data_IF_600203546911
#
_entry.id   IF_600203546911
#
_cell.length_a   1.000
_cell.length_b   1.000
_cell.length_c   1.000
_cell.angle_alpha   90.00
_cell.angle_beta   90.00
_cell.angle_gamma   90.00
#
_symmetry.space_group_name_H-M   'P 1'
#
loop_
_entity.id
_entity.type
_entity.pdbx_description
1 polymer ?
#
# COMPACT_ATOMS: atom_id res chain seq x y z
N UNK A 1 -13.42 -2.21 -20.84
CA UNK A 1 -12.83 -3.30 -19.94
C UNK A 1 -13.13 -2.83 -18.23
N UNK A 2 -13.30 -3.69 -17.49
CA UNK A 2 -13.67 -3.29 -16.05
C UNK A 2 -12.05 -2.12 -15.18
N UNK A 3 -12.83 -0.71 -15.01
CA UNK A 3 -11.56 -0.29 -14.47
C UNK A 3 -11.88 -0.63 -12.97
N UNK A 4 -10.45 -0.02 -12.17
CA UNK A 4 -10.30 -0.17 -10.95
C UNK A 4 -10.60 0.93 -10.05
N UNK A 5 -11.67 1.17 -9.49
CA UNK A 5 -11.68 2.07 -8.28
C UNK A 5 -11.06 1.63 -7.21
N UNK A 6 -10.72 2.24 -6.33
CA UNK A 6 -9.94 2.17 -5.05
C UNK A 6 -10.29 3.50 -4.07
N UNK A 7 -10.45 3.36 -2.75
CA UNK A 7 -10.13 4.46 -1.87
C UNK A 7 -8.30 4.83 -0.91
N UNK A 8 -7.93 5.84 -1.37
CA UNK A 8 -7.00 6.02 -0.49
C UNK A 8 -7.41 6.68 0.88
N UNK A 9 -7.10 6.61 2.19
CA UNK A 9 -7.39 6.61 3.57
C UNK A 9 -6.11 6.99 4.55
N UNK A 10 -5.91 8.00 5.07
CA UNK A 10 -5.69 7.73 6.78
C UNK A 10 -5.94 8.22 7.72
N UNK A 11 -5.25 8.24 8.74
CA UNK A 11 -6.17 9.00 10.33
C UNK A 11 -7.49 9.45 10.29
N UNK A 12 -7.55 10.16 9.02
CA UNK A 12 -8.82 11.22 9.19
C UNK A 12 -10.35 10.26 9.40
N UNK A 13 -10.13 9.40 8.07
CA UNK A 13 -11.30 8.69 8.06
C UNK A 13 -11.40 7.22 9.29
N UNK A 14 -12.46 6.37 9.48
CA UNK A 14 -12.26 5.55 10.42
C UNK A 14 -11.59 4.72 9.70
N UNK A 15 -11.59 3.47 10.47
CA UNK A 15 -10.61 2.24 10.41
C UNK A 15 -11.20 1.62 9.50
N UNK A 16 -10.87 1.06 8.59
CA UNK A 16 -11.14 -0.04 7.30
C UNK A 16 -11.91 -1.29 8.11
N UNK A 17 -12.96 -1.63 7.14
CA UNK A 17 -13.51 -2.97 8.06
C UNK A 17 -14.48 -3.74 6.62
N UNK A 18 -15.35 -4.71 6.68
CA UNK A 18 -15.93 -5.65 5.84
C UNK A 18 -16.61 -5.03 5.12
N UNK A 19 -17.17 -3.54 5.03
CA UNK A 19 -17.75 -3.13 4.27
C UNK A 19 -17.05 -2.58 3.12
N UNK A 20 -15.37 -2.07 3.34
CA UNK A 20 -14.96 -2.24 2.02
C UNK A 20 -15.19 -2.83 0.67
N UNK A 21 -15.63 -2.48 -0.40
CA UNK A 21 -16.49 -2.91 -1.69
C UNK A 21 -15.14 -3.09 -2.69
N UNK A 22 -13.77 -2.63 -2.75
CA UNK A 22 -12.78 -2.05 -3.77
C UNK A 22 -11.76 -3.76 -3.55
N UNK A 23 -11.60 -3.44 -4.52
CA UNK A 23 -10.37 -4.72 -4.24
C UNK A 23 -8.93 -4.00 -4.10
N UNK A 24 -8.57 -3.03 -4.19
CA UNK A 24 -7.35 -2.20 -3.81
C UNK A 24 -7.67 -1.57 -2.92
N UNK A 25 -6.85 -0.96 -1.75
CA UNK A 25 -6.75 -0.48 -0.91
C UNK A 25 -5.76 0.44 -0.90
N UNK A 26 -5.55 1.83 -0.80
CA UNK A 26 -4.42 2.48 -0.07
C UNK A 26 -4.73 3.21 0.67
N UNK A 27 -3.14 3.15 1.71
CA UNK A 27 -3.62 3.29 3.25
C UNK A 27 -1.86 3.85 3.64
N UNK A 28 -2.19 5.16 4.05
CA UNK A 28 -1.53 6.21 4.98
C UNK A 28 -0.29 5.41 6.20
N UNK A 29 1.08 5.36 6.02
CA UNK A 29 1.69 4.65 7.06
C UNK A 29 2.34 5.95 8.06
N UNK A 30 2.55 6.97 7.36
CA UNK A 30 3.45 8.28 7.71
C UNK A 30 3.26 9.20 7.51
N UNK A 31 3.30 10.42 7.67
CA UNK A 31 3.85 11.47 8.00
C UNK A 31 4.56 12.19 8.50
N UNK A 32 6.34 12.41 7.24
CA UNK A 32 7.64 12.35 8.07
C UNK A 32 7.60 11.35 9.00
N UNK A 33 7.98 11.78 10.24
CA UNK A 33 8.32 10.83 11.35
C UNK A 33 6.79 10.47 12.41
N UNK A 34 6.10 11.40 12.11
CA UNK A 34 4.48 11.14 12.65
C UNK A 34 4.22 9.59 11.68
N UNK A 35 3.72 9.10 13.06
CA UNK A 35 2.52 7.49 12.55
C UNK A 35 1.24 7.53 12.19
N UNK A 36 0.82 7.72 11.59
CA UNK A 36 -0.52 7.47 11.57
C UNK A 36 -1.42 6.31 12.28
N UNK A 37 -2.34 7.15 13.03
CA UNK A 37 -3.01 6.52 13.87
C UNK A 37 -4.49 5.58 13.83
N UNK A 38 -4.46 5.04 12.30
CA UNK A 38 -5.30 3.83 12.22
C UNK A 38 -4.73 2.85 11.46
N UNK A 39 -3.04 3.10 11.48
CA UNK A 39 -2.14 2.06 11.02
C UNK A 39 -2.31 0.78 11.34
N UNK A 40 -2.32 0.40 12.26
CA UNK A 40 -2.59 -0.59 13.27
C UNK A 40 -3.60 -1.60 12.61
N UNK A 41 -4.99 -1.00 12.84
CA UNK A 41 -6.18 -1.20 11.99
C UNK A 41 -6.07 -1.22 10.33
N UNK A 42 -5.86 -0.34 9.61
CA UNK A 42 -5.70 -0.44 8.23
C UNK A 42 -4.44 -1.34 7.86
N UNK A 43 -3.52 -1.70 8.14
CA UNK A 43 -2.16 -2.70 7.95
C UNK A 43 -2.89 -3.76 8.04
N UNK A 44 -3.07 -4.18 8.89
CA UNK A 44 -3.83 -5.68 9.93
C UNK A 44 -5.00 -5.82 8.82
N UNK A 45 -5.66 -5.18 8.70
CA UNK A 45 -7.00 -5.43 7.53
C UNK A 45 -6.43 -6.17 6.35
N UNK A 46 -5.61 -4.74 5.99
CA UNK A 46 -5.37 -5.28 4.77
C UNK A 46 -4.46 -6.62 4.26
N UNK A 47 -3.67 -7.64 5.49
CA UNK A 47 -2.85 -8.11 5.31
C UNK A 47 -3.72 -9.38 5.47
N UNK A 48 -4.69 -9.53 6.43
CA UNK A 48 -5.46 -10.60 5.93
C UNK A 48 -6.68 -10.75 5.15
N UNK A 49 -6.91 -9.44 4.39
CA UNK A 49 -7.68 -9.75 3.06
C UNK A 49 -7.09 -9.98 1.56
N UNK A 50 -5.84 -9.56 1.77
CA UNK A 50 -4.62 -9.66 0.71
C UNK A 50 -4.46 -11.30 0.88
N UNK A 51 -4.08 -11.79 1.91
CA UNK A 51 -4.22 -13.80 2.16
C UNK A 51 -5.49 -14.12 1.70
N UNK A 52 -6.48 -13.81 2.40
CA UNK A 52 -7.80 -14.27 1.85
C UNK A 52 -8.41 -14.13 0.31
N UNK A 53 -7.74 -13.37 -0.18
CA UNK A 53 -7.78 -12.73 -1.30
C UNK A 53 -9.15 -11.90 -2.00
N UNK A 54 -9.82 -11.36 -0.71
CA UNK A 54 -10.33 -10.38 -0.93
C UNK A 54 -9.90 -9.02 -1.28
N UNK A 55 -8.40 -8.64 -1.37
CA UNK A 55 -7.44 -7.62 -2.26
C UNK A 55 -6.92 -8.43 -2.93
N UNK A 56 -6.79 -7.99 -4.66
CA UNK A 56 -6.03 -8.08 -5.10
C UNK A 56 -4.82 -7.46 -4.78
N UNK A 57 -4.51 -6.28 -3.71
CA UNK A 57 -3.10 -5.70 -3.51
C UNK A 57 -3.62 -4.78 -2.77
N UNK A 58 -2.66 -4.42 -1.71
CA UNK A 58 -2.51 -2.96 -1.68
C UNK A 58 -1.64 -1.63 -1.85
N UNK A 59 -1.80 -0.65 -1.65
CA UNK A 59 -0.74 0.27 -1.75
C UNK A 59 -0.53 0.97 -0.02
N UNK A 60 0.80 0.96 0.34
CA UNK A 60 1.28 2.02 1.46
C UNK A 60 1.72 3.09 1.11
N UNK A 61 0.89 4.50 1.30
CA UNK A 61 2.00 5.22 1.71
C UNK A 61 2.38 6.32 2.22
N UNK A 62 3.40 6.84 2.20
CA UNK A 62 3.86 8.18 3.41
C UNK A 62 4.10 9.14 2.62
N UNK A 63 3.50 10.68 3.39
CA UNK A 63 4.51 11.70 3.03
C UNK A 63 5.59 12.11 2.77
N UNK A 64 6.00 12.03 1.96
CA UNK A 64 8.03 12.33 1.50
C UNK A 64 7.90 14.05 2.61
N UNK A 65 8.78 13.63 3.28
CA UNK A 65 9.34 15.16 3.82
C UNK A 65 10.97 15.11 3.49
N UNK A 66 11.29 16.72 3.51
CA UNK A 66 12.88 16.83 3.54
C UNK A 66 13.78 15.94 4.55
N UNK A 67 13.04 15.45 5.51
CA UNK A 67 14.27 14.30 6.16
C UNK A 67 13.78 13.40 5.80
N UNK A 68 13.79 12.95 4.77
CA UNK A 68 13.19 11.90 3.66
C UNK A 68 13.94 10.35 4.66
N UNK A 69 15.16 10.54 5.19
CA UNK A 69 16.00 9.27 5.85
C UNK A 69 15.28 8.81 6.89
N UNK A 70 15.03 9.98 7.87
CA UNK A 70 13.95 9.84 9.17
C UNK A 70 12.74 9.21 8.62
N UNK A 71 11.82 9.55 7.79
CA UNK A 71 10.31 9.17 7.18
C UNK A 71 10.58 7.93 6.74
N UNK A 72 11.67 7.45 5.83
CA UNK A 72 11.73 6.21 5.09
C UNK A 72 11.66 5.27 6.26
N UNK A 73 13.06 5.29 7.83
CA UNK A 73 12.64 4.68 8.59
C UNK A 73 11.66 4.51 9.14
N UNK A 74 10.61 5.79 10.10
CA UNK A 74 9.54 5.53 10.44
C UNK A 74 8.55 4.48 9.18
N UNK A 75 8.61 4.69 8.31
CA UNK A 75 8.16 3.70 7.35
C UNK A 75 8.28 2.35 7.51
N UNK A 76 9.75 1.80 7.55
CA UNK A 76 10.30 0.83 7.88
C UNK A 76 9.60 0.06 9.55
N UNK A 77 9.87 0.78 10.14
CA UNK A 77 9.26 0.47 11.60
C UNK A 77 7.78 -0.12 12.12
N UNK A 78 7.27 1.03 11.01
CA UNK A 78 5.71 0.53 10.82
C UNK A 78 5.56 -0.89 9.71
N UNK A 79 5.46 -0.87 8.71
CA UNK A 79 5.57 -1.88 8.28
C UNK A 79 6.02 -3.37 8.63
N UNK A 80 7.35 -3.04 9.29
CA UNK A 80 8.26 -4.37 9.51
C UNK A 80 9.19 -5.07 8.55
N UNK A 81 8.27 -5.73 8.02
CA UNK A 81 8.43 -7.15 6.95
C UNK A 81 7.05 -6.83 5.78
N UNK A 82 7.96 -6.30 4.96
CA UNK A 82 6.71 -5.88 3.33
C UNK A 82 5.90 -7.11 2.93
N UNK A 83 4.63 -7.00 2.85
CA UNK A 83 3.71 -8.54 2.38
C UNK A 83 4.05 -7.96 0.34
N UNK A 84 4.36 -9.48 0.20
CA UNK A 84 4.99 -9.19 -1.66
C UNK A 84 3.91 -8.93 -2.38
N UNK A 85 2.22 -8.87 -1.82
CA UNK A 85 1.01 -7.73 -2.61
C UNK A 85 1.13 -6.58 -1.92
N UNK A 86 1.94 -6.25 -1.19
CA UNK A 86 2.19 -4.48 -1.29
C UNK A 86 3.13 -3.78 -2.01
N UNK A 87 2.38 -2.58 -2.63
CA UNK A 87 3.06 -1.72 -3.06
C UNK A 87 2.99 -0.54 -2.39
N UNK A 88 4.24 0.69 -2.73
CA UNK A 88 4.39 1.71 -1.83
C UNK A 88 4.42 3.36 -2.54
N UNK A 89 3.84 4.08 -2.16
CA UNK A 89 3.58 5.42 -3.00
C UNK A 89 4.02 6.03 -2.23
N UNK A 90 4.91 7.03 -2.82
CA UNK A 90 5.49 8.27 -2.16
C UNK A 90 4.64 9.18 -2.46
N UNK A 91 4.27 9.78 -1.57
CA UNK A 91 3.50 11.00 -1.75
C UNK A 91 3.64 12.21 -2.39
N UNK A 92 4.22 13.17 -2.66
CA UNK A 92 4.92 14.20 -2.99
C UNK A 92 4.12 15.17 -3.53
N UNK A 93 3.67 16.28 -2.41
CA UNK A 93 2.95 17.20 -2.88
C UNK A 93 3.59 18.26 -1.87
N UNK A 94 3.33 19.56 -2.17
CA UNK A 94 3.76 21.18 -1.44
C UNK A 94 3.27 21.24 -0.23
N UNK A 95 2.45 20.70 0.28
CA UNK A 95 1.73 20.65 1.38
C UNK A 95 1.52 22.61 2.44
N UNK A 96 1.03 22.91 1.18
CA UNK A 96 0.22 24.22 1.47
C UNK A 96 1.98 24.88 1.18
N UNK A 97 2.66 24.75 0.50
CA UNK A 97 4.09 25.40 0.40
C UNK A 97 5.13 25.13 1.56
N UNK A 98 5.09 23.93 2.42
CA UNK A 98 5.73 23.43 3.63
C UNK A 98 6.82 22.75 2.60
N UNK A 99 6.78 22.24 1.70
CA UNK A 99 7.65 21.70 0.64
C UNK A 99 8.10 22.50 -0.75
N UNK A 100 8.91 22.86 -1.01
CA UNK A 100 9.38 23.80 -2.06
C UNK A 100 10.80 23.24 -2.85
N UNK A 101 10.64 24.30 -4.19
CA UNK A 101 12.63 23.65 -4.90
C UNK A 101 12.22 22.67 -5.51
N UNK A 102 13.32 22.12 -6.17
CA UNK A 102 13.68 20.36 -6.59
C UNK A 102 13.79 19.43 -5.48
N UNK A 103 13.19 18.73 -5.25
CA UNK A 103 13.27 17.47 -4.28
C UNK A 103 13.85 16.42 -4.80
N UNK A 104 14.13 16.41 -6.11
CA UNK A 104 14.15 14.98 -6.71
C UNK A 104 15.31 14.45 -6.19
N UNK A 105 16.45 14.92 -5.86
CA UNK A 105 17.26 14.02 -5.18
C UNK A 105 17.27 13.33 -4.11
N UNK A 106 16.30 13.88 -2.73
CA UNK A 106 15.96 13.14 -1.52
C UNK A 106 14.84 12.47 -2.39
N UNK A 107 13.79 13.04 -3.09
CA UNK A 107 12.76 11.71 -3.44
C UNK A 107 12.87 10.58 -4.39
N UNK A 108 14.65 10.57 -4.88
CA UNK A 108 15.07 9.46 -5.59
C UNK A 108 16.07 8.85 -4.55
N UNK A 109 16.28 9.27 -3.76
CA UNK A 109 16.72 8.17 -2.37
C UNK A 109 16.11 8.01 -2.05
N UNK A 110 14.61 8.08 -1.37
CA UNK A 110 13.77 7.47 -0.81
C UNK A 110 12.72 6.08 -1.56
N UNK A 111 12.95 6.45 -2.65
CA UNK A 111 12.19 5.85 -3.85
C UNK A 111 13.43 4.60 -3.99
N UNK A 112 14.74 4.72 -4.11
CA UNK A 112 15.59 3.69 -4.40
C UNK A 112 15.78 2.81 -2.85
N UNK A 113 16.08 3.83 -1.98
CA UNK A 113 15.73 2.84 -0.50
C UNK A 113 14.73 2.23 -0.35
N UNK A 114 13.11 2.67 0.07
CA UNK A 114 12.02 1.89 -0.26
C UNK A 114 12.34 0.71 -1.27
N UNK A 115 12.62 0.96 -2.35
CA UNK A 115 12.94 -0.18 -3.41
C UNK A 115 13.27 -1.36 -2.76
N UNK A 116 14.65 -0.91 -2.41
CA UNK A 116 15.68 -2.04 -1.85
C UNK A 116 14.90 -2.99 -0.58
N UNK A 117 14.19 -2.37 0.25
CA UNK A 117 13.43 -2.70 1.40
C UNK A 117 12.24 -3.27 1.21
N UNK A 118 11.89 -3.42 0.19
CA UNK A 118 10.40 -4.31 -0.97
C UNK A 118 10.64 -5.18 -1.59
N UNK A 119 11.88 -5.13 -1.97
CA UNK A 119 12.61 -6.35 -3.00
C UNK A 119 12.80 -5.48 -4.42
N UNK A 120 11.77 -4.58 -4.86
CA UNK A 120 12.26 -3.58 -6.47
C UNK A 120 11.63 -2.73 -6.23
N UNK A 121 12.17 -1.75 -7.08
CA UNK A 121 11.83 -0.14 -7.19
C UNK A 121 10.28 -0.04 -8.26
N UNK A 122 10.38 -1.67 -8.60
CA UNK A 122 9.11 -1.88 -10.13
C UNK A 122 7.71 -1.73 -8.65
N UNK A 123 8.26 -1.67 -7.34
CA UNK A 123 6.79 -1.98 -6.25
C UNK A 123 6.49 -0.14 -5.42
N UNK A 124 7.81 0.44 -6.25
CA UNK A 124 7.14 2.16 -5.81
C UNK A 124 6.91 2.86 -7.01
N UNK A 125 5.62 3.72 -6.71
CA UNK A 125 5.27 4.27 -7.19
C UNK A 125 4.95 5.80 -6.84
N UNK A 126 4.45 6.89 -7.52
CA UNK A 126 4.58 8.48 -7.17
C UNK A 126 3.09 8.72 -6.93
N UNK A 127 3.06 9.59 -6.30
CA UNK A 127 1.76 10.19 -6.22
C UNK A 127 2.33 12.29 -5.96
N UNK A 128 0.98 12.75 -6.44
CA UNK A 128 0.93 14.53 -6.76
C UNK A 128 -0.02 14.93 -7.87
N UNK A 129 -0.49 15.93 -7.45
CA UNK A 129 -0.78 16.67 -8.68
C UNK A 129 0.54 17.12 -9.95
N UNK A 130 0.13 17.71 -10.83
CA UNK A 130 0.65 17.75 -12.08
C UNK A 130 1.89 18.57 -11.80
N UNK A 131 1.52 20.03 -10.97
CA UNK A 131 2.16 21.33 -10.71
C UNK A 131 3.23 20.66 -9.34
N UNK A 132 2.97 20.36 -8.49
CA UNK A 132 3.91 19.75 -7.27
C UNK A 132 4.60 18.58 -7.95
N UNK A 133 4.56 17.64 -8.82
CA UNK A 133 5.50 16.81 -9.84
C UNK A 133 6.19 17.40 -10.00
N UNK A 134 5.77 18.17 -10.93
CA UNK A 134 6.69 19.22 -12.08
C UNK A 134 7.83 20.15 -11.37
N UNK A 135 7.11 20.69 -10.33
CA UNK A 135 8.14 21.83 -9.34
C UNK A 135 9.25 20.69 -8.28
N UNK A 136 8.48 19.78 -7.94
CA UNK A 136 9.20 19.18 -6.62
C UNK A 136 10.03 17.78 -7.03
N UNK A 137 9.12 17.36 -7.90
CA UNK A 137 10.39 15.90 -8.66
C UNK A 137 10.58 16.36 -10.15
N UNK A 138 11.23 17.39 -10.53
CA UNK A 138 10.89 17.70 -12.17
C UNK A 138 12.15 16.73 -13.03
N UNK A 139 13.27 15.72 -11.68
CA UNK A 139 14.15 14.61 -12.47
C UNK A 139 13.46 13.12 -11.77
N UNK A 140 12.65 12.62 -12.63
CA UNK A 140 12.01 11.34 -12.29
C UNK A 140 12.99 10.30 -12.15
N UNK A 141 13.16 9.14 -11.65
CA UNK A 141 13.47 7.54 -12.15
C UNK A 141 12.71 7.68 -13.48
N UNK A 142 13.68 6.64 -14.86
CA UNK A 142 12.94 5.77 -15.63
C UNK A 142 12.07 5.33 -15.44
N UNK A 143 10.73 4.63 -16.16
CA UNK A 143 9.54 4.11 -15.93
C UNK A 143 9.31 4.00 -14.80
N UNK A 144 9.15 5.74 -13.61
CA UNK A 144 8.02 5.12 -12.85
C UNK A 144 6.85 5.74 -12.95
N UNK A 145 6.31 4.81 -12.52
CA UNK A 145 4.51 4.55 -12.61
C UNK A 145 4.21 6.02 -11.13
N UNK A 146 2.66 6.61 -11.82
CA UNK A 146 2.61 7.67 -10.91
C UNK A 146 1.02 7.73 -10.72
N UNK A 147 0.67 8.03 -9.51
CA UNK A 147 -0.77 8.29 -9.26
C UNK A 147 -0.95 9.76 -9.42
N UNK A 148 -1.66 10.06 -10.01
CA UNK A 148 -1.51 11.84 -10.49
C UNK A 148 -3.41 12.10 -10.01
N UNK A 149 -3.08 13.16 -9.12
CA UNK A 149 -4.43 14.11 -8.33
C UNK A 149 -4.54 15.08 -9.22
N UNK A 150 -6.21 14.97 -9.72
CA UNK A 150 -6.44 16.21 -10.97
C UNK A 150 -8.25 15.88 -10.55
N UNK A 151 -9.00 16.96 -9.39
CA UNK A 151 -10.27 17.02 -9.33
C UNK A 151 -11.14 17.90 -10.41
N UNK A 152 -12.22 16.80 -10.79
CA UNK A 152 -12.99 17.22 -12.27
C UNK A 152 -12.61 17.31 -13.75
N UNK A 153 -10.98 16.59 -13.64
CA UNK A 153 -10.53 16.27 -14.83
C UNK A 153 -9.46 15.26 -14.96
N UNK A 154 -9.06 14.76 -15.90
CA UNK A 154 -8.41 13.59 -15.95
C UNK A 154 -7.32 13.92 -17.24
N UNK A 155 -6.16 14.68 -16.96
CA UNK A 155 -5.12 14.94 -18.00
C UNK A 155 -4.11 14.02 -17.85
N UNK A 156 -3.50 13.45 -19.03
CA UNK A 156 -2.41 13.02 -19.13
C UNK A 156 -1.29 13.16 -18.53
N UNK A 157 -0.28 12.03 -18.12
CA UNK A 157 0.89 12.72 -17.15
C UNK A 157 1.93 11.73 -17.58
N UNK A 158 3.26 12.30 -17.75
CA UNK A 158 4.05 10.67 -18.11
C UNK A 158 4.57 10.02 -17.03
N UNK A 159 4.61 8.64 -17.46
CA UNK A 159 4.46 7.50 -15.96
C UNK A 159 2.99 7.19 -15.59
N UNK A 160 1.98 8.27 -15.61
CA UNK A 160 0.63 8.04 -15.28
C UNK A 160 0.08 6.50 -15.39
N UNK A 161 -0.43 5.59 -14.30
CA UNK A 161 -1.44 4.49 -14.60
C UNK A 161 -2.50 4.73 -13.30
N UNK A 162 -2.84 5.63 -12.51
CA UNK A 162 -4.30 5.82 -12.04
C UNK A 162 -4.21 7.32 -11.73
N UNK A 163 -5.23 7.76 -11.17
CA UNK A 163 -5.84 8.88 -11.62
C UNK A 163 -6.83 9.25 -10.15
N UNK A 164 -6.34 10.06 -9.02
CA UNK A 164 -7.12 10.67 -8.24
C UNK A 164 -8.18 11.31 -8.82
N UNK A 165 -9.55 11.15 -8.51
CA UNK A 165 -10.14 11.82 -9.16
C UNK A 165 -10.85 13.22 -8.48
N UNK A 166 -11.58 12.57 -6.85
CA UNK A 166 -12.07 13.46 -5.94
C UNK A 166 -11.19 13.43 -4.36
N UNK A 167 -11.55 14.56 -3.61
CA UNK A 167 -11.82 14.28 -2.32
C UNK A 167 -13.18 13.85 -1.56
N UNK A 168 -14.06 13.31 -2.41
CA UNK A 168 -15.14 12.99 -1.44
C UNK A 168 -16.23 14.41 -1.62
N UNK A 169 -15.65 15.38 -1.74
CA UNK A 169 -16.54 16.84 -1.79
C UNK A 169 -17.27 17.21 -3.06
N UNK A 170 -16.67 16.11 -4.44
CA UNK A 170 -17.44 16.49 -5.48
C UNK A 170 -16.56 15.76 -6.64
N UNK A 171 -16.84 16.51 -8.15
CA UNK A 171 -16.08 15.91 -8.91
C UNK A 171 -15.86 14.72 -9.64
N UNK A 172 -16.71 13.99 -9.14
CA UNK A 172 -16.59 12.33 -9.57
C UNK A 172 -17.41 12.29 -10.91
N UNK A 173 -17.69 13.05 -11.43
CA UNK A 173 -17.70 12.94 -12.83
C UNK A 173 -19.30 11.31 -12.73
N UNK A 174 -19.73 11.36 -12.33
CA UNK A 174 -20.47 10.16 -12.06
C UNK A 174 -19.93 8.82 -11.59
N UNK A 175 -19.08 9.01 -10.94
CA UNK A 175 -18.00 7.86 -10.23
C UNK A 175 -18.38 7.95 -8.97
N UNK A 176 -18.27 7.50 -8.00
CA UNK A 176 -18.21 7.13 -6.36
C UNK A 176 -17.65 8.33 -5.99
N UNK A 177 -17.59 8.83 -4.98
CA UNK A 177 -16.93 10.16 -4.29
C UNK A 177 -16.66 9.86 -2.81
N UNK A 178 -16.54 8.91 -2.58
CA UNK A 178 -16.50 8.16 -1.51
C UNK A 178 -16.39 6.10 -1.32
N UNK A 179 -16.20 5.41 0.16
CA UNK A 179 -16.35 4.47 0.17
C UNK A 179 -17.25 4.05 1.43
N UNK A 180 -17.49 2.92 1.69
CA UNK A 180 -17.71 2.70 3.13
C UNK A 180 -16.40 2.15 3.61
N UNK A 181 -15.94 1.78 4.64
CA UNK A 181 -16.79 2.48 5.97
C UNK A 181 -16.92 4.22 5.97
N UNK A 182 -15.62 4.84 5.16
CA UNK A 182 -15.07 5.72 5.52
C UNK A 182 -16.41 7.04 5.13
N UNK A 183 -17.12 6.82 4.35
CA UNK A 183 -18.01 8.28 4.02
C UNK A 183 -17.82 8.78 2.79
N UNK A 184 -17.62 10.16 2.40
CA UNK A 184 -16.55 10.76 2.17
C UNK A 184 -15.63 10.82 2.05
N UNK A 185 -14.39 10.47 0.79
CA UNK A 185 -13.01 10.11 1.20
C UNK A 185 -12.12 10.12 -0.31
N UNK A 186 -10.65 10.36 -0.20
CA UNK A 186 -10.46 10.08 -1.78
C UNK A 186 -10.97 8.79 -2.27
N UNK A 187 -10.54 9.06 -3.70
CA UNK A 187 -10.80 8.21 -4.03
C UNK A 187 -10.39 7.89 -5.65
N UNK A 188 -10.21 7.47 -6.05
CA UNK A 188 -8.84 7.11 -7.34
C UNK A 188 -9.82 5.91 -8.42
N UNK A 189 -9.39 6.04 -9.39
CA UNK A 189 -9.61 5.36 -10.94
C UNK A 189 -8.05 4.79 -11.40
N UNK A 190 -8.02 3.37 -12.06
CA UNK A 190 -6.85 2.66 -12.38
C UNK A 190 -6.75 3.20 -13.96
N UNK A 191 -7.63 4.54 -14.83
CA UNK A 191 -7.77 4.24 -15.74
C UNK A 191 -7.72 3.30 -16.70
N UNK A 192 -8.59 2.34 -16.14
CA UNK A 192 -9.28 1.52 -17.65
C UNK A 192 -8.32 0.08 -17.24
N UNK A 193 -7.49 0.39 -16.19
CA UNK A 193 -6.95 -1.05 -15.91
C UNK A 193 -7.98 -2.20 -14.59
N UNK A 194 -7.83 -3.22 -15.29
CA UNK A 194 -8.79 -4.04 -14.12
C UNK A 194 -7.45 -4.30 -12.92
N UNK A 195 -7.97 -5.08 -11.63
CA UNK A 195 -7.03 -4.70 -10.39
C UNK A 195 -5.98 -5.77 -10.48
N UNK A 196 -5.70 -6.87 -11.15
CA UNK A 196 -4.56 -8.06 -11.36
C UNK A 196 -3.49 -7.18 -12.15
N UNK A 197 -4.28 -6.25 -13.65
CA UNK A 197 -3.06 -5.37 -14.20
C UNK A 197 -2.69 -4.20 -13.41
N UNK A 198 -3.43 -3.28 -12.74
CA UNK A 198 -2.77 -2.23 -12.05
C UNK A 198 -1.70 -2.94 -10.80
N UNK A 199 -1.87 -3.97 -10.43
CA UNK A 199 -1.16 -4.75 -9.24
C UNK A 199 0.21 -4.98 -10.45
N UNK A 200 0.28 -5.64 -11.39
CA UNK A 200 1.32 -5.94 -12.70
C UNK A 200 1.83 -4.31 -12.94
N UNK A 201 1.43 -3.62 -13.17
CA UNK A 201 1.92 -2.25 -13.31
C UNK A 201 2.33 -1.87 -11.88
N UNK A 202 1.79 -1.99 -10.96
CA UNK A 202 2.74 -1.88 -9.36
C UNK A 202 3.66 -2.77 -9.09
N UNK A 203 3.95 -3.63 -9.89
CA UNK A 203 5.49 -4.51 -9.94
C UNK A 203 5.13 -5.68 -9.13
N UNK A 204 3.30 -5.98 -8.80
CA UNK A 204 3.40 -7.10 -8.11
C UNK A 204 2.70 -8.45 -8.92
N UNK A 205 3.83 -8.91 -8.83
CA UNK A 205 3.59 -10.97 -9.55
C UNK A 205 2.27 -11.04 -9.68
N UNK A 206 1.27 -11.40 -10.70
CA UNK A 206 0.47 -12.52 -10.11
C UNK A 206 0.96 -13.80 -9.39
N UNK A 207 0.48 -13.91 -8.35
CA UNK A 207 0.61 -15.55 -7.56
C UNK A 207 0.29 -16.77 -8.25
N UNK A 208 0.84 -17.44 -8.86
CA UNK A 208 0.61 -19.03 -9.63
C UNK A 208 0.07 -19.40 -8.46
N UNK A 209 -1.38 -20.22 -9.34
CA UNK A 209 -2.16 -20.80 -8.15
C UNK A 209 -1.86 -22.06 -7.25
N UNK A 210 -0.58 -22.67 -7.31
CA UNK A 210 0.07 -23.39 -6.64
C UNK A 210 0.26 -23.44 -5.61
N UNK A 211 0.76 -21.77 -5.29
CA UNK A 211 1.25 -21.41 -4.40
C UNK A 211 0.46 -21.15 -3.12
N UNK A 212 -0.82 -20.86 -3.49
CA UNK A 212 -1.54 -20.06 -2.46
C UNK A 212 -2.50 -21.68 -1.95
N UNK A 213 -2.71 -22.99 -2.56
CA UNK A 213 -2.62 -23.95 -2.17
C UNK A 213 -2.09 -24.93 -1.13
N UNK A 214 -0.79 -24.51 -1.24
CA UNK A 214 0.54 -24.81 -0.02
C UNK A 214 0.62 -23.93 0.58
N UNK A 215 0.31 -22.79 0.80
CA UNK A 215 -0.03 -21.91 1.98
C UNK A 215 -1.24 -22.16 3.10
N UNK A 216 -2.60 -22.25 2.55
CA UNK A 216 -3.39 -23.28 2.46
C UNK A 216 -3.14 -24.32 3.26
N UNK A 217 -2.68 -25.21 2.33
CA UNK A 217 -2.42 -26.56 3.45
C UNK A 217 -1.76 -26.80 4.48
N UNK A 218 -0.92 -25.54 4.65
CA UNK A 218 0.23 -25.27 5.74
C UNK A 218 -0.59 -24.62 7.03
N UNK A 219 -1.58 -24.16 6.42
CA UNK A 219 -1.62 -22.89 7.76
C UNK A 219 -2.95 -24.17 8.44
N UNK A 220 -3.92 -24.86 7.44
CA UNK A 220 -4.82 -25.98 8.05
C UNK A 220 -3.98 -26.94 8.85
N UNK A 221 -2.91 -27.46 8.52
CA UNK A 221 -1.63 -28.16 9.11
C UNK A 221 -1.34 -27.74 10.67
N UNK A 222 -1.07 -26.61 10.57
CA UNK A 222 -0.80 -25.80 11.90
C UNK A 222 -2.21 -25.89 13.10
N UNK A 223 -3.53 -25.28 12.30
CA UNK A 223 -4.46 -25.08 12.80
C UNK A 223 -4.95 -26.81 13.60
N UNK A 224 -4.89 -27.77 13.29
CA UNK A 224 -5.11 -28.68 13.56
C UNK A 224 -5.03 -29.62 15.07
N UNK A 225 -5.77 -29.80 15.68
CA UNK A 225 -6.17 -30.35 17.18
C UNK A 225 -4.86 -31.58 17.23
N UNK A 226 -4.19 -32.01 16.07
CA UNK A 226 -3.64 -33.05 16.58
C UNK A 226 -2.18 -32.67 16.52
N UNK A 227 -1.71 -31.59 15.77
CA UNK A 227 -0.87 -30.51 16.16
C UNK A 227 -0.19 -30.59 17.64
N UNK A 228 -1.02 -29.92 18.19
CA UNK A 228 -1.43 -29.76 19.91
C UNK A 228 -0.82 -30.47 20.78
N UNK A 229 -1.20 -32.07 20.51
CA UNK A 229 -0.98 -33.24 21.14
C UNK A 229 0.24 -33.52 20.76
N UNK A 230 0.60 -33.82 19.75
CA UNK A 230 2.36 -33.93 18.96
C UNK A 230 3.34 -33.18 19.84
N UNK A 231 3.16 -31.62 20.09
CA UNK A 231 4.19 -30.69 21.08
C UNK A 231 3.73 -31.41 22.47
N UNK A 232 2.55 -31.57 22.83
CA UNK A 232 2.27 -32.17 24.64
C UNK A 232 3.33 -33.35 25.01
N UNK A 233 3.55 -34.17 23.97
CA UNK A 233 4.35 -35.61 24.08
C UNK A 233 5.49 -35.49 23.70
N UNK A 234 5.87 -34.67 22.97
CA UNK A 234 7.58 -34.03 22.98
C UNK A 234 8.39 -33.36 24.27
N UNK A 235 7.33 -32.69 24.97
CA UNK A 235 7.88 -32.30 26.10
C UNK A 235 7.65 -33.27 28.00
N UNK A 236 6.87 -34.51 27.03
CA UNK A 236 6.77 -35.61 28.14
C UNK A 236 7.81 -36.62 28.57
N UNK A 237 8.59 -36.40 27.61
CA UNK A 237 9.60 -37.52 27.56
C UNK A 237 10.80 -37.30 27.64
N UNK A 238 11.35 -35.92 28.38
CA UNK A 238 12.37 -35.09 28.48
C UNK A 238 12.82 -35.42 30.02
N UNK A 239 11.49 -35.74 30.66
CA UNK A 239 11.93 -36.03 32.30
C UNK A 239 12.58 -37.20 32.85
N UNK A 240 12.38 -38.39 32.49
CA UNK A 240 13.30 -39.41 32.83
C UNK A 240 14.42 -39.72 32.82
N UNK A 241 15.48 -39.31 32.39
CA UNK A 241 16.74 -39.55 32.01
C UNK A 241 17.59 -38.53 32.70
N UNK A 242 17.79 -38.51 34.13
CA UNK A 242 18.62 -38.13 35.19
C UNK A 242 18.59 -38.55 36.93
N UNK A 243 19.40 -39.74 36.13
CA UNK A 243 19.78 -40.66 38.00
C UNK A 243 21.24 -41.18 38.06
N UNK A 244 22.15 -40.48 37.93
CA UNK A 244 23.52 -41.26 38.43
C UNK A 244 23.91 -40.58 39.59
#
# INVERSE_FOLDING_TARGET
MADTLYADVSEWQVGVNDTYPYPVLCIRSNDGTYGDRRWVNNYGWCLSNVDSGRLTFFVVYFVWRPNWSETVETFKSQVRAPHPKMAVMIDVESWGGQISGDQSAGINAAYREVGAYVGSTAKVIGYGNAGDLDQLWPTKPDGIRLVVASYGSNPPYPGKVAHQYTDGQGYGGGLPEGAPPFGPCDMNSADGLTAQQFAQACGISPVLPVTLAVRRRRASMAASPYAVQRRLRQRGNNFQSRQY
#
